data_IF_818040457959
#
_entry.id   IF_818040457959
#
_cell.length_a   1.000
_cell.length_b   1.000
_cell.length_c   1.000
_cell.angle_alpha   90.00
_cell.angle_beta   90.00
_cell.angle_gamma   90.00
#
_symmetry.space_group_name_H-M   'P 1'
#
loop_
_entity.id
_entity.type
_entity.pdbx_description
1 polymer ?
#
# COMPACT_ATOMS: atom_id res chain seq x y z
N UNK A 1 27.79 -39.06 -16.09
CA UNK A 1 26.83 -38.89 -17.18
C UNK A 1 26.12 -38.15 -16.19
N UNK A 2 25.62 -37.13 -15.92
CA UNK A 2 24.47 -36.42 -15.26
C UNK A 2 24.49 -36.21 -13.78
N UNK A 3 25.18 -35.05 -13.48
CA UNK A 3 25.01 -34.38 -12.33
C UNK A 3 23.60 -33.34 -12.62
N UNK A 4 22.45 -33.64 -11.69
CA UNK A 4 21.85 -33.01 -11.48
C UNK A 4 21.41 -31.89 -10.44
N UNK A 5 22.59 -30.71 -10.93
CA UNK A 5 22.68 -29.63 -10.06
C UNK A 5 21.07 -28.61 -9.76
N UNK A 6 20.27 -28.66 -9.15
CA UNK A 6 19.46 -28.71 -8.75
C UNK A 6 19.41 -26.74 -8.20
N UNK A 7 19.00 -26.10 -9.50
CA UNK A 7 19.17 -24.20 -9.18
C UNK A 7 17.76 -24.33 -8.63
N UNK A 8 17.61 -24.79 -7.21
CA UNK A 8 16.74 -24.35 -6.42
C UNK A 8 16.80 -22.62 -5.85
N UNK A 9 16.47 -21.99 -6.88
CA UNK A 9 16.53 -20.30 -6.71
C UNK A 9 15.71 -20.42 -5.15
N UNK A 10 16.29 -20.35 -4.56
CA UNK A 10 15.59 -19.60 -2.83
C UNK A 10 14.43 -18.38 -3.48
N UNK A 11 13.09 -18.57 -3.64
CA UNK A 11 12.26 -17.69 -3.94
C UNK A 11 12.30 -17.12 -2.53
N UNK A 12 13.23 -15.80 -2.23
CA UNK A 12 12.73 -14.79 -1.18
C UNK A 12 11.62 -14.36 -0.86
N UNK A 13 10.80 -15.16 0.48
CA UNK A 13 9.53 -14.23 0.45
C UNK A 13 9.88 -12.86 0.81
N UNK A 14 9.08 -12.09 -0.05
CA UNK A 14 9.22 -10.56 0.75
C UNK A 14 9.16 -10.62 2.47
N UNK A 15 9.95 -9.59 2.91
CA UNK A 15 9.50 -9.59 4.00
C UNK A 15 9.35 -8.46 4.78
N UNK A 16 7.89 -9.06 5.41
CA UNK A 16 6.73 -7.63 5.92
C UNK A 16 8.06 -7.07 6.93
N UNK A 17 8.04 -5.58 7.06
CA UNK A 17 8.77 -4.68 8.03
C UNK A 17 7.87 -4.37 8.70
N UNK A 18 6.12 -4.68 8.66
CA UNK A 18 5.30 -4.40 9.67
C UNK A 18 5.34 -5.41 10.37
N UNK A 19 5.16 -6.96 9.84
CA UNK A 19 5.24 -7.79 11.39
C UNK A 19 6.17 -7.71 12.26
N UNK A 20 7.64 -7.81 11.10
CA UNK A 20 8.92 -7.30 11.85
C UNK A 20 9.07 -6.16 12.82
N UNK A 21 7.66 -5.58 13.17
CA UNK A 21 7.88 -4.11 14.30
C UNK A 21 8.55 -3.29 13.77
N UNK A 22 9.55 -3.40 12.51
CA UNK A 22 10.50 -2.25 11.99
C UNK A 22 10.20 -1.08 11.65
N UNK A 23 8.64 -1.09 11.08
CA UNK A 23 7.93 0.08 10.28
C UNK A 23 6.83 -0.24 11.11
N UNK A 24 5.87 1.34 11.86
CA UNK A 24 4.22 1.31 12.46
C UNK A 24 4.10 2.20 11.29
N UNK A 25 2.68 1.46 10.67
CA UNK A 25 1.80 1.76 10.00
C UNK A 25 0.36 2.52 10.57
N UNK A 26 0.33 3.67 9.97
CA UNK A 26 -1.10 4.71 10.30
C UNK A 26 -2.03 4.67 9.35
N UNK A 27 -3.76 4.81 9.72
CA UNK A 27 -4.37 4.41 8.11
C UNK A 27 -5.38 5.54 8.70
N UNK A 28 -5.68 6.26 7.67
CA UNK A 28 -7.06 7.41 7.63
C UNK A 28 -7.73 6.61 6.68
N UNK A 29 -9.02 6.95 6.90
CA UNK A 29 -10.12 6.00 6.76
C UNK A 29 -11.34 6.98 6.27
N UNK A 30 -11.96 7.26 5.35
CA UNK A 30 -12.97 7.86 4.96
C UNK A 30 -14.04 7.42 5.91
N UNK A 31 -15.64 8.36 5.07
CA UNK A 31 -16.78 8.05 5.02
C UNK A 31 -16.88 6.92 4.02
N UNK A 32 -16.50 7.27 3.15
CA UNK A 32 -16.40 6.44 1.71
C UNK A 32 -16.20 5.28 2.06
N UNK A 33 -14.89 4.91 2.48
CA UNK A 33 -14.48 3.54 2.16
C UNK A 33 -13.34 3.75 3.69
N UNK A 34 -12.82 2.57 4.08
CA UNK A 34 -12.17 1.92 5.25
C UNK A 34 -10.52 1.08 4.75
N UNK A 35 -9.64 2.05 4.88
CA UNK A 35 -8.25 0.74 4.69
C UNK A 35 -8.31 -0.33 5.61
N UNK A 36 -8.67 -1.73 5.01
CA UNK A 36 -8.74 -2.93 5.40
C UNK A 36 -7.18 -3.29 5.89
N UNK A 37 -5.76 -3.23 5.48
CA UNK A 37 -5.17 -3.77 5.68
C UNK A 37 -4.25 -3.13 4.95
N UNK A 38 -3.10 -2.70 5.55
CA UNK A 38 -1.45 -2.55 4.74
C UNK A 38 -0.60 -3.33 5.76
N UNK A 39 0.16 -3.42 4.44
CA UNK A 39 1.82 -4.25 4.79
C UNK A 39 3.19 -3.06 4.24
N UNK A 40 3.84 -3.17 4.77
CA UNK A 40 5.14 -2.36 4.23
C UNK A 40 6.10 -3.85 4.09
N UNK A 41 6.67 -3.72 2.56
CA UNK A 41 7.49 -5.31 2.41
C UNK A 41 8.84 -4.30 1.86
N UNK A 42 10.24 -5.32 2.27
CA UNK A 42 11.45 -5.17 1.98
C UNK A 42 11.48 -5.43 0.10
N UNK A 43 11.66 -4.24 -0.20
CA UNK A 43 12.13 -4.51 -1.90
C UNK A 43 13.70 -4.43 -2.16
N UNK A 44 14.15 -5.06 -2.93
CA UNK A 44 15.65 -4.95 -3.48
C UNK A 44 15.54 -2.82 -3.97
N UNK A 45 14.24 -1.84 -4.29
CA UNK A 45 14.67 -1.14 -4.63
C UNK A 45 14.22 -0.11 -3.59
N UNK A 46 14.02 -0.44 -2.19
CA UNK A 46 13.46 0.22 -1.61
C UNK A 46 12.60 -0.54 -0.66
N UNK A 47 11.35 0.13 -0.37
CA UNK A 47 9.75 -0.46 0.12
C UNK A 47 8.77 -0.36 -0.90
N UNK A 48 7.88 -1.77 -0.80
CA UNK A 48 6.52 -1.36 -1.02
C UNK A 48 5.81 -1.52 -0.25
N UNK A 49 4.52 -0.39 -0.68
CA UNK A 49 3.84 -0.61 0.24
C UNK A 49 2.16 -0.89 -0.33
N UNK A 50 1.69 -2.23 0.45
CA UNK A 50 0.47 -2.55 -0.28
C UNK A 50 -0.58 -2.54 0.73
N UNK A 51 -1.90 -2.65 0.28
CA UNK A 51 -2.79 -3.07 0.91
C UNK A 51 -4.06 -3.09 0.41
N UNK A 52 -5.50 -3.27 1.13
CA UNK A 52 -6.75 -3.15 0.33
C UNK A 52 -7.68 -2.23 1.47
N UNK A 53 -8.46 -1.55 0.43
CA UNK A 53 -9.29 -0.91 1.07
C UNK A 53 -10.90 -1.08 0.56
N UNK A 54 -11.62 -1.48 1.86
CA UNK A 54 -12.77 -1.77 1.40
C UNK A 54 -14.25 -0.91 1.41
N UNK A 55 -14.81 -1.01 0.81
CA UNK A 55 -15.85 0.30 0.38
C UNK A 55 -17.13 0.09 1.21
N UNK A 56 -17.35 1.00 1.83
CA UNK A 56 -19.06 0.92 2.62
C UNK A 56 -19.84 1.09 2.01
N UNK A 57 -21.36 0.37 2.28
CA UNK A 57 -22.71 -0.12 1.89
C UNK A 57 -23.08 0.79 0.76
N UNK A 58 -22.81 1.89 0.97
CA UNK A 58 -23.37 3.50 0.09
C UNK A 58 -22.80 4.08 -1.07
N UNK A 59 -20.91 3.06 -0.98
CA UNK A 59 -20.32 3.77 -2.00
C UNK A 59 -20.02 3.29 -3.45
N UNK A 60 -20.28 4.01 -4.02
CA UNK A 60 -20.79 3.91 -6.04
C UNK A 60 -19.62 2.92 -6.55
N UNK A 61 -19.55 1.54 -7.29
CA UNK A 61 -18.28 1.15 -7.57
C UNK A 61 -17.12 1.85 -8.38
N UNK A 62 -18.14 2.52 -9.51
CA UNK A 62 -17.49 3.65 -10.23
C UNK A 62 -16.50 4.76 -9.90
N UNK A 63 -16.68 5.05 -8.73
CA UNK A 63 -16.21 6.14 -7.37
C UNK A 63 -14.79 5.71 -6.90
N UNK A 64 -13.97 5.10 -7.05
CA UNK A 64 -13.23 4.42 -6.05
C UNK A 64 -12.26 5.37 -5.21
N UNK A 65 -11.82 6.67 -5.87
CA UNK A 65 -10.69 7.45 -5.00
C UNK A 65 -9.63 7.01 -5.40
N UNK A 66 -8.82 7.55 -4.74
CA UNK A 66 -7.41 6.88 -4.65
C UNK A 66 -6.94 6.68 -3.12
N UNK A 67 -5.56 6.51 -2.74
CA UNK A 67 -5.23 6.57 -1.67
C UNK A 67 -3.84 7.27 -1.39
N UNK A 68 -3.05 8.26 -0.91
CA UNK A 68 -2.08 8.91 -0.69
C UNK A 68 -1.28 8.18 0.58
N UNK A 69 0.07 7.94 0.39
CA UNK A 69 0.76 7.65 1.10
C UNK A 69 2.17 8.21 1.34
N UNK A 70 2.00 8.62 2.83
CA UNK A 70 3.37 9.32 3.04
C UNK A 70 4.36 8.59 3.70
N UNK A 71 5.27 8.48 3.92
CA UNK A 71 6.74 7.62 4.80
C UNK A 71 7.50 8.83 5.73
N UNK A 72 7.10 8.65 7.00
CA UNK A 72 8.10 9.74 7.68
C UNK A 72 9.16 9.00 8.32
N UNK A 73 10.24 9.86 7.80
CA UNK A 73 11.75 9.60 8.53
C UNK A 73 11.71 9.93 10.04
N UNK A 74 12.32 8.92 10.73
CA UNK A 74 12.85 9.09 12.11
C UNK A 74 13.52 11.05 12.45
N UNK A 75 13.86 11.16 11.14
CA UNK A 75 14.90 12.67 11.57
C UNK A 75 13.69 13.81 10.85
N UNK A 76 12.43 13.38 10.72
CA UNK A 76 11.90 14.45 10.44
C UNK A 76 11.61 14.59 8.75
N UNK A 77 11.99 14.48 8.34
CA UNK A 77 11.72 14.10 7.05
C UNK A 77 10.51 13.29 6.27
N UNK A 78 9.90 13.49 5.41
CA UNK A 78 9.19 13.12 4.93
C UNK A 78 8.98 12.84 3.17
N UNK A 79 8.99 11.63 2.94
CA UNK A 79 8.20 11.18 1.45
C UNK A 79 6.99 11.43 1.27
N UNK A 80 6.08 11.77 -0.19
CA UNK A 80 4.69 11.97 -0.29
C UNK A 80 4.14 11.07 -1.79
N UNK A 81 3.65 9.96 -2.42
CA UNK A 81 3.16 9.93 -2.73
C UNK A 81 1.68 9.71 -3.01
N UNK A 82 0.90 10.32 -3.94
CA UNK A 82 -0.17 11.31 -4.09
C UNK A 82 -1.24 10.10 -5.21
N UNK A 83 -2.46 10.43 -5.22
CA UNK A 83 -3.36 9.42 -6.18
C UNK A 83 -2.80 8.08 -6.42
N UNK A 84 -2.52 7.70 -5.55
CA UNK A 84 -2.07 5.89 -5.86
C UNK A 84 -3.20 5.31 -6.18
N UNK A 85 -3.78 4.71 -7.99
CA UNK A 85 -4.86 4.22 -7.85
C UNK A 85 -5.34 2.93 -7.35
N UNK A 86 -6.06 2.34 -7.16
CA UNK A 86 -6.93 0.98 -6.48
C UNK A 86 -7.47 0.52 -7.29
N UNK A 87 -7.16 -1.11 -7.75
CA UNK A 87 -7.89 -1.57 -8.09
C UNK A 87 -8.50 -2.81 -8.07
N UNK A 88 -10.22 -3.23 -8.21
CA UNK A 88 -10.67 -4.12 -7.71
C UNK A 88 -10.13 -5.75 -7.71
N UNK A 89 -10.50 -6.15 -6.04
CA UNK A 89 -9.92 -7.47 -5.80
C UNK A 89 -10.68 -8.35 -6.60
N UNK A 90 -10.93 -9.48 -7.73
CA UNK A 90 -11.25 -10.17 -8.09
C UNK A 90 -11.84 -11.23 -7.56
N UNK A 91 -12.61 -11.56 -7.22
CA UNK A 91 -13.58 -12.81 -6.37
C UNK A 91 -14.41 -12.90 -7.26
N UNK A 92 -14.81 -14.57 -7.23
CA UNK A 92 -15.93 -15.36 -7.70
C UNK A 92 -17.26 -14.66 -7.91
N UNK A 93 -18.07 -14.39 -8.68
CA UNK A 93 -19.15 -14.02 -9.17
C UNK A 93 -18.92 -12.04 -8.83
N UNK A 94 -17.82 -11.94 -9.26
CA UNK A 94 -17.74 -10.54 -9.61
C UNK A 94 -18.11 -9.09 -9.22
N UNK A 95 -18.74 -9.32 -7.77
CA UNK A 95 -18.77 -8.36 -6.96
C UNK A 95 -17.95 -7.59 -5.78
N UNK A 96 -16.73 -8.04 -5.92
CA UNK A 96 -15.59 -7.35 -5.00
C UNK A 96 -16.03 -6.06 -4.79
N UNK A 97 -16.19 -6.05 -3.21
CA UNK A 97 -15.93 -4.76 -2.32
C UNK A 97 -14.78 -4.26 -1.90
N UNK A 98 -13.72 -4.41 -2.38
CA UNK A 98 -12.76 -4.70 -1.76
C UNK A 98 -11.58 -4.26 -3.49
N UNK A 99 -10.43 -3.01 -3.08
CA UNK A 99 -10.16 -2.40 -3.92
C UNK A 99 -8.42 -2.59 -3.44
N UNK A 100 -7.70 -3.44 -4.20
CA UNK A 100 -5.83 -3.79 -3.89
C UNK A 100 -5.47 -2.13 -3.93
N UNK A 101 -4.52 -1.97 -3.60
CA UNK A 101 -3.19 -1.35 -4.50
C UNK A 101 -1.96 -1.55 -3.74
N UNK A 102 -0.60 -0.60 -4.75
CA UNK A 102 0.40 -0.95 -4.37
C UNK A 102 1.45 -0.13 -4.69
N UNK A 103 2.22 0.31 -4.30
CA UNK A 103 3.10 1.31 -4.61
C UNK A 103 4.29 0.64 -4.15
N UNK A 104 5.68 0.66 -5.38
CA UNK A 104 6.98 0.46 -4.82
C UNK A 104 7.67 2.23 -4.83
N UNK A 105 8.29 2.59 -3.43
CA UNK A 105 9.21 3.66 -3.17
C UNK A 105 10.29 3.08 -3.30
N UNK A 106 11.13 4.54 -3.41
CA UNK A 106 12.49 4.10 -3.55
C UNK A 106 13.11 4.83 -2.48
N UNK A 107 12.65 4.35 -1.11
CA UNK A 107 12.88 4.93 0.58
C UNK A 107 13.64 3.53 1.06
N UNK A 108 14.67 3.39 1.67
CA UNK A 108 15.15 2.13 1.84
C UNK A 108 15.45 2.26 3.56
N UNK A 109 15.08 1.30 4.15
CA UNK A 109 14.95 0.81 5.26
C UNK A 109 16.32 0.80 5.67
N UNK A 110 16.23 1.20 6.87
CA UNK A 110 15.91 1.54 8.11
C UNK A 110 15.42 3.24 8.55
N UNK A 111 15.28 3.35 7.46
CA UNK A 111 15.59 5.57 7.09
C UNK A 111 13.53 5.36 7.39
N UNK A 112 13.28 4.43 7.87
CA UNK A 112 11.62 4.65 7.36
C UNK A 112 11.05 4.42 8.76
N UNK A 113 10.34 5.18 9.73
CA UNK A 113 9.99 5.68 11.02
C UNK A 113 8.55 4.86 10.74
N UNK A 114 7.94 5.91 10.04
CA UNK A 114 6.18 5.44 9.82
C UNK A 114 5.73 5.27 8.58
N UNK A 115 5.03 4.65 8.01
CA UNK A 115 3.67 4.72 7.09
C UNK A 115 2.45 5.26 6.85
N UNK A 116 1.95 6.19 6.55
CA UNK A 116 0.55 6.68 6.56
C UNK A 116 -0.12 6.19 4.97
N UNK A 117 -1.12 5.66 5.36
CA UNK A 117 -1.75 5.32 4.39
C UNK A 117 -3.22 6.07 4.48
N UNK A 118 -3.79 6.93 3.68
CA UNK A 118 -4.71 7.91 3.13
C UNK A 118 -5.68 7.90 2.26
N UNK A 119 -6.80 7.35 2.58
CA UNK A 119 -8.01 7.19 1.74
C UNK A 119 -8.85 8.59 1.32
N UNK A 120 -8.73 8.52 0.22
CA UNK A 120 -9.25 10.18 -0.21
C UNK A 120 -10.70 9.76 -1.32
N UNK A 121 -11.58 9.93 -1.06
CA UNK A 121 -13.07 9.84 -2.24
C UNK A 121 -12.70 10.85 -3.35
N UNK A 122 -13.05 9.76 -4.13
CA UNK A 122 -12.81 11.05 -5.74
C UNK A 122 -13.79 12.64 -5.72
N UNK A 123 -13.03 13.46 -6.01
CA UNK A 123 -12.96 14.92 -5.59
C UNK A 123 -13.36 15.70 -4.23
N UNK A 124 -12.55 14.64 -3.28
CA UNK A 124 -12.05 15.43 -2.06
C UNK A 124 -10.52 15.66 -2.15
N UNK A 125 -9.93 15.91 -3.30
CA UNK A 125 -8.45 16.60 -3.56
C UNK A 125 -9.02 17.73 -2.65
N UNK A 126 -7.48 17.99 -1.95
CA UNK A 126 -7.14 18.92 -1.26
C UNK A 126 -7.29 20.38 -2.33
N UNK A 127 -7.84 21.30 -2.19
CA UNK A 127 -7.66 22.42 -2.99
C UNK A 127 -6.11 23.02 -2.99
N UNK A 128 -5.74 22.90 -4.57
CA UNK A 128 -4.15 23.35 -4.68
C UNK A 128 -3.75 24.63 -4.10
N UNK A 129 -3.21 24.70 -2.81
CA UNK A 129 -2.66 25.81 -2.47
C UNK A 129 -2.05 26.34 -3.49
N UNK A 130 -2.95 27.81 -3.66
CA UNK A 130 -2.70 28.84 -4.64
C UNK A 130 -1.61 29.36 -3.91
#
# INVERSE_FOLDING_TARGET
>A
MFGFLGLAGCATEPVSLTDAGRISVETVSSDAARVWWVDVLESRRGIQVTGEVIRRADWPADRPGHVDIEVRLPEGGMYRMQNVDMEPVITPGGGSRRLAFRVDLAVQPPMVGSVWVIHHARGADHPRAV
#
